data_IF_406628822351
#
_entry.id   IF_406628822351
#
_cell.length_a   1.000
_cell.length_b   1.000
_cell.length_c   1.000
_cell.angle_alpha   90.00
_cell.angle_beta   90.00
_cell.angle_gamma   90.00
#
_symmetry.space_group_name_H-M   'P 1'
#
loop_
_entity.id
_entity.type
_entity.pdbx_description
1 polymer ?
#
# COMPACT_ATOMS: atom_id res chain seq x y z
N UNK A 1 -15.61 21.17 13.64
CA UNK A 1 -16.25 20.72 14.45
C UNK A 1 -15.94 18.84 14.35
N UNK A 2 -15.15 18.21 13.25
CA UNK A 2 -14.80 16.92 12.85
C UNK A 2 -13.05 16.98 13.43
N UNK A 3 -12.59 17.61 14.05
CA UNK A 3 -10.69 17.14 14.30
C UNK A 3 -10.35 17.31 15.74
N UNK A 4 -11.33 17.29 16.87
CA UNK A 4 -11.63 17.70 18.54
C UNK A 4 -11.16 16.55 19.16
N UNK A 5 -10.45 15.55 18.21
CA UNK A 5 -10.00 14.23 19.21
C UNK A 5 -9.55 13.20 18.20
N UNK A 6 -8.37 14.00 17.69
CA UNK A 6 -7.67 12.57 16.61
C UNK A 6 -6.34 12.52 17.85
N UNK A 7 -5.92 11.23 18.34
CA UNK A 7 -5.07 10.80 19.29
C UNK A 7 -3.99 11.12 18.74
N UNK A 8 -2.71 11.73 19.51
CA UNK A 8 -1.24 12.46 18.62
C UNK A 8 -0.58 11.22 17.95
N UNK A 9 -0.87 10.13 18.53
CA UNK A 9 -0.13 9.25 17.20
C UNK A 9 -1.07 8.80 15.94
N UNK A 10 -2.25 9.04 16.03
CA UNK A 10 -3.25 9.16 15.07
C UNK A 10 -2.79 9.80 13.59
N UNK A 11 -2.50 11.16 14.34
CA UNK A 11 -1.97 12.27 13.64
C UNK A 11 -0.46 12.17 12.87
N UNK A 12 0.01 11.36 13.84
CA UNK A 12 2.08 11.06 12.74
C UNK A 12 1.49 9.71 11.58
N UNK A 13 0.51 9.34 12.02
CA UNK A 13 -0.06 8.04 11.01
C UNK A 13 -0.45 8.93 9.83
N UNK A 14 -1.54 9.68 10.27
CA UNK A 14 -1.94 10.32 8.67
C UNK A 14 -0.84 10.94 8.32
N UNK A 15 -0.02 12.06 9.00
CA UNK A 15 0.98 12.48 8.07
C UNK A 15 1.65 11.70 7.36
N UNK A 16 2.42 10.72 8.00
CA UNK A 16 3.12 10.05 7.38
C UNK A 16 2.24 9.28 5.95
N UNK A 17 1.27 9.03 5.98
CA UNK A 17 0.84 8.37 5.02
C UNK A 17 0.18 9.43 4.04
N UNK A 18 0.26 10.65 4.49
CA UNK A 18 -0.29 11.84 3.47
C UNK A 18 1.02 12.20 2.65
N UNK A 19 1.92 12.32 3.40
CA UNK A 19 3.44 12.81 2.43
C UNK A 19 3.82 11.66 1.47
N UNK A 20 3.47 10.24 2.39
CA UNK A 20 3.98 8.87 1.70
C UNK A 20 2.80 9.26 0.18
N UNK A 21 1.51 9.37 0.35
CA UNK A 21 0.25 9.59 -1.18
C UNK A 21 1.13 10.41 -1.73
N UNK A 22 1.35 11.80 -1.65
CA UNK A 22 2.61 12.58 -2.68
C UNK A 22 3.13 12.18 -3.83
N UNK A 23 4.49 10.96 -2.73
CA UNK A 23 4.93 11.11 -3.69
C UNK A 23 4.83 10.27 -5.03
N UNK A 24 3.61 9.20 -4.81
CA UNK A 24 3.06 8.61 -6.05
C UNK A 24 2.58 9.45 -7.29
N UNK A 25 2.63 11.03 -6.88
CA UNK A 25 2.50 11.84 -8.36
C UNK A 25 3.86 11.94 -8.72
N UNK A 26 4.50 11.77 -8.28
CA UNK A 26 6.04 11.85 -8.52
C UNK A 26 6.68 10.86 -9.41
N UNK A 27 7.32 11.58 -10.56
CA UNK A 27 7.93 10.36 -11.52
C UNK A 27 9.20 9.19 -10.61
N UNK A 28 8.85 7.96 -10.50
CA UNK A 28 9.34 6.91 -10.42
C UNK A 28 9.29 5.73 -10.99
N UNK A 29 9.99 5.16 -10.47
CA UNK A 29 10.18 3.16 -11.48
C UNK A 29 9.04 2.56 -11.30
N UNK A 30 8.24 1.93 -12.44
CA UNK A 30 6.81 0.99 -12.60
C UNK A 30 7.05 0.17 -11.30
N UNK A 31 6.26 -0.05 -10.59
CA UNK A 31 5.27 -0.51 -9.41
C UNK A 31 6.63 -0.27 -7.97
N UNK A 32 7.40 0.73 -8.21
CA UNK A 32 8.09 1.39 -6.93
C UNK A 32 7.52 2.61 -6.50
N UNK A 33 6.25 1.72 -5.50
CA UNK A 33 5.62 3.31 -4.84
C UNK A 33 5.43 2.79 -3.55
N UNK A 34 4.55 3.96 -2.69
CA UNK A 34 4.66 3.37 -1.26
C UNK A 34 3.27 3.13 -0.94
N UNK A 35 2.25 2.76 -2.01
CA UNK A 35 0.74 2.10 -1.65
C UNK A 35 0.51 1.08 -1.11
N UNK A 36 1.91 -0.02 -1.40
CA UNK A 36 1.40 -1.67 -0.74
C UNK A 36 1.64 -1.06 0.82
N UNK A 37 2.60 -0.77 0.91
CA UNK A 37 3.30 0.01 2.47
C UNK A 37 2.36 0.77 3.32
N UNK A 38 1.54 1.84 2.52
CA UNK A 38 0.73 2.55 3.05
C UNK A 38 -0.80 1.23 3.52
N UNK A 39 -1.21 0.68 2.61
CA UNK A 39 -2.10 -0.51 3.09
C UNK A 39 -1.90 -1.17 4.23
N UNK A 40 -0.81 -1.47 4.17
CA UNK A 40 0.05 -2.78 5.49
C UNK A 40 0.20 -1.41 6.88
N UNK A 41 0.76 -0.64 7.02
CA UNK A 41 1.20 0.10 7.96
C UNK A 41 -0.15 0.59 9.11
N UNK A 42 -1.03 1.29 7.61
CA UNK A 42 -2.52 1.55 8.07
C UNK A 42 -3.48 0.49 8.89
N UNK A 43 -3.08 -0.45 8.20
CA UNK A 43 -3.78 -1.58 9.02
C UNK A 43 -2.85 -1.93 10.63
N UNK A 44 -2.05 -1.75 10.42
CA UNK A 44 -1.26 -2.16 11.61
C UNK A 44 -1.24 -1.23 12.83
N UNK A 45 -1.55 0.23 12.08
CA UNK A 45 -1.38 1.74 12.97
C UNK A 45 -2.31 2.33 13.02
N UNK A 46 -3.70 2.21 12.52
CA UNK A 46 -5.04 2.76 12.64
C UNK A 46 -5.61 2.60 14.21
N UNK A 47 -6.16 3.00 15.12
CA UNK A 47 -6.95 2.93 15.74
C UNK A 47 -8.21 1.85 15.39
N UNK A 48 -8.94 2.66 14.33
CA UNK A 48 -10.40 2.07 13.89
C UNK A 48 -10.34 1.49 12.83
N UNK A 49 -10.36 0.13 12.17
CA UNK A 49 -10.49 -0.57 11.24
C UNK A 49 -11.10 0.05 10.26
N UNK A 50 -11.82 0.46 10.42
CA UNK A 50 -12.55 1.62 8.82
C UNK A 50 -11.34 2.41 8.42
N UNK A 51 -10.87 3.79 9.15
CA UNK A 51 -9.97 4.45 9.01
C UNK A 51 -9.02 3.33 7.97
N UNK A 52 -8.40 2.40 8.42
CA UNK A 52 -7.16 1.47 7.84
C UNK A 52 -7.58 0.97 6.38
N UNK A 53 -8.94 0.25 6.06
CA UNK A 53 -9.55 0.32 4.67
C UNK A 53 -10.00 1.54 3.73
N UNK A 54 -10.87 2.57 4.44
CA UNK A 54 -10.76 3.83 3.33
C UNK A 54 -9.74 4.39 3.21
N UNK A 55 -8.65 4.43 4.11
CA UNK A 55 -6.92 5.66 3.28
C UNK A 55 -6.38 4.78 2.25
N UNK A 56 -6.05 3.60 1.83
CA UNK A 56 -5.73 3.73 0.69
C UNK A 56 -6.52 3.77 -0.45
N UNK A 57 -7.49 3.15 -0.76
CA UNK A 57 -9.03 3.53 -1.71
C UNK A 57 -9.07 4.97 -1.82
N UNK A 58 -9.21 5.85 -0.68
CA UNK A 58 -9.36 7.02 -0.57
C UNK A 58 -8.34 7.77 -1.49
N UNK A 59 -6.87 7.78 -1.23
CA UNK A 59 -6.20 8.06 -1.73
C UNK A 59 -5.62 7.33 -3.50
N UNK A 60 -5.91 5.82 -3.57
CA UNK A 60 -6.00 5.46 -4.79
C UNK A 60 -7.06 6.43 -5.98
N UNK A 61 -8.34 6.41 -5.75
CA UNK A 61 -9.31 7.19 -6.44
C UNK A 61 -9.04 8.73 -6.45
N UNK A 62 -8.25 9.22 -5.57
CA UNK A 62 -7.98 10.59 -5.44
C UNK A 62 -6.70 10.59 -6.60
N UNK A 63 -5.67 9.75 -6.37
CA UNK A 63 -4.54 10.24 -7.34
C UNK A 63 -4.59 9.69 -8.80
N UNK A 64 -6.02 8.94 -8.79
CA UNK A 64 -6.32 8.15 -10.21
C UNK A 64 -6.93 9.50 -10.99
N UNK A 65 -7.51 10.65 -10.38
CA UNK A 65 -8.35 11.61 -10.73
C UNK A 65 -7.23 12.34 -11.47
N UNK A 66 -6.31 12.39 -11.28
CA UNK A 66 -4.87 13.17 -11.72
C UNK A 66 -4.26 12.54 -12.64
N UNK A 67 -3.95 11.04 -12.42
CA UNK A 67 -2.79 10.07 -12.93
C UNK A 67 -3.71 9.33 -14.48
N UNK A 68 -5.17 9.47 -14.06
CA UNK A 68 -6.04 8.56 -14.96
C UNK A 68 -6.57 7.39 -14.33
N UNK A 69 -7.75 7.03 -14.38
CA UNK A 69 -8.02 5.15 -13.79
C UNK A 69 -7.74 4.59 -14.91
N UNK A 70 -7.08 3.35 -14.85
CA UNK A 70 -6.77 1.89 -15.39
C UNK A 70 -7.94 1.21 -15.21
N UNK A 71 -7.69 0.02 -16.43
CA UNK A 71 -8.71 -1.22 -16.67
C UNK A 71 -8.82 -2.17 -15.54
N UNK A 72 -7.38 -2.51 -14.76
CA UNK A 72 -7.08 -3.35 -13.82
C UNK A 72 -7.12 -2.72 -12.40
N UNK A 73 -7.80 -0.77 -12.22
CA UNK A 73 -7.68 -0.72 -10.94
C UNK A 73 -8.64 -1.35 -9.96
N UNK A 74 -9.46 -2.30 -10.39
CA UNK A 74 -10.41 -2.84 -9.31
C UNK A 74 -9.78 -4.21 -8.79
N UNK A 75 -8.91 -4.39 -9.31
CA UNK A 75 -7.70 -5.57 -9.21
C UNK A 75 -6.69 -5.10 -8.49
N UNK A 76 -6.08 -3.98 -8.48
CA UNK A 76 -5.49 -2.92 -7.37
C UNK A 76 -6.23 -2.61 -6.24
N UNK A 77 -7.10 -1.93 -6.38
CA UNK A 77 -7.96 -1.89 -4.90
C UNK A 77 -8.15 -2.92 -4.65
N UNK A 78 -8.51 -4.22 -4.72
CA UNK A 78 -8.88 -5.39 -4.29
C UNK A 78 -7.47 -5.83 -3.35
N UNK A 79 -6.19 -5.99 -4.46
CA UNK A 79 -4.91 -6.35 -3.58
C UNK A 79 -4.90 -5.23 -2.43
N UNK A 80 -5.10 -4.09 -2.28
CA UNK A 80 -4.84 -3.24 -1.42
C UNK A 80 -5.83 -3.48 -0.23
N UNK A 81 -6.68 -4.10 -0.25
CA UNK A 81 -7.96 -4.27 0.62
C UNK A 81 -7.68 -5.26 1.67
N UNK A 82 -7.04 -6.78 0.56
CA UNK A 82 -6.07 -7.44 1.23
C UNK A 82 -5.32 -7.17 2.21
N UNK A 83 -4.66 -6.66 1.41
CA UNK A 83 -2.97 -6.05 2.69
C UNK A 83 -3.16 -5.75 4.04
N UNK A 84 -4.37 -4.57 3.51
CA UNK A 84 -4.81 -3.92 4.74
C UNK A 84 -4.95 -4.60 6.07
N UNK A 85 -6.21 -6.15 5.57
CA UNK A 85 -6.69 -7.41 6.16
C UNK A 85 -5.59 -7.45 6.88
N UNK A 86 -4.15 -8.25 6.15
CA UNK A 86 -2.89 -8.31 6.70
C UNK A 86 -2.78 -7.90 7.82
N UNK A 87 -2.56 -6.29 7.85
CA UNK A 87 -2.25 -5.29 8.62
C UNK A 87 -2.74 -5.35 9.78
N UNK A 88 -4.57 -5.50 9.93
CA UNK A 88 -5.52 -5.66 10.66
C UNK A 88 -5.38 -6.78 11.46
N UNK A 89 -5.27 -7.31 11.15
CA UNK A 89 -4.57 -8.94 12.01
C UNK A 89 -3.61 -9.08 12.64
N UNK A 90 -2.50 -8.36 12.05
CA UNK A 90 -0.91 -8.27 12.55
C UNK A 90 -0.82 -7.28 14.03
N UNK A 91 0.09 -7.77 14.87
CA UNK A 91 0.03 -7.01 16.20
C UNK A 91 0.94 -6.26 15.87
N UNK A 92 2.21 -6.43 14.97
CA UNK A 92 3.19 -5.71 14.15
C UNK A 92 4.03 -5.55 13.15
N UNK A 93 4.43 -4.75 12.02
CA UNK A 93 5.08 -5.20 10.87
C UNK A 93 6.11 -6.35 11.40
N UNK A 94 5.90 -7.43 9.95
CA UNK A 94 6.82 -7.97 9.88
C UNK A 94 7.71 -8.51 8.77
N UNK A 95 8.49 -9.24 8.29
CA UNK A 95 9.30 -9.83 6.97
C UNK A 95 8.04 -10.16 6.02
N UNK A 96 7.00 -11.19 6.74
CA UNK A 96 6.48 -12.06 6.19
C UNK A 96 5.04 -11.33 5.84
N UNK A 97 4.63 -10.20 6.74
CA UNK A 97 3.76 -9.11 6.43
C UNK A 97 4.30 -8.65 5.14
N UNK A 98 5.40 -8.10 4.81
CA UNK A 98 5.67 -7.12 3.47
C UNK A 98 5.79 -7.92 2.66
N UNK A 99 6.60 -9.20 2.72
CA UNK A 99 6.73 -9.72 1.54
C UNK A 99 5.56 -10.73 1.04
N UNK A 100 4.01 -11.17 1.99
CA UNK A 100 3.21 -11.44 1.37
C UNK A 100 2.14 -10.66 1.08
N UNK A 101 2.68 -8.97 0.88
CA UNK A 101 1.62 -8.28 0.61
C UNK A 101 2.33 -7.97 -1.31
N UNK A 102 3.44 -7.77 -1.12
CA UNK A 102 4.12 -8.02 -2.21
C UNK A 102 3.75 -8.70 -3.32
N UNK A 103 3.51 -9.94 -2.63
CA UNK A 103 3.14 -11.20 -3.27
C UNK A 103 1.56 -11.19 -4.14
N UNK A 104 1.03 -10.82 -2.98
CA UNK A 104 -0.57 -10.35 -3.25
C UNK A 104 -1.05 -9.76 -4.49
N UNK A 105 0.01 -7.83 -4.10
CA UNK A 105 -0.30 -7.53 -5.01
C UNK A 105 0.04 -8.19 -6.73
N UNK A 106 1.32 -8.32 -6.87
CA UNK A 106 1.77 -9.13 -7.92
C UNK A 106 0.55 -10.20 -8.51
N UNK A 107 0.25 -11.20 -7.81
CA UNK A 107 -0.78 -12.21 -8.01
C UNK A 107 -2.11 -11.45 -9.05
N UNK A 108 -2.98 -10.56 -7.74
CA UNK A 108 -3.96 -9.79 -8.24
C UNK A 108 -3.90 -9.01 -9.24
N UNK A 109 -3.03 -7.88 -9.18
CA UNK A 109 -2.50 -6.95 -10.51
C UNK A 109 -2.83 -7.54 -12.00
N UNK A 110 -1.00 -8.41 -12.00
CA UNK A 110 -1.47 -9.36 -12.84
C UNK A 110 -2.21 -10.37 -13.57
N UNK A 111 -2.99 -11.06 -12.60
CA UNK A 111 -4.61 -11.53 -12.46
C UNK A 111 -5.68 -10.81 -13.55
N UNK A 112 -5.37 -9.33 -13.06
CA UNK A 112 -6.50 -8.26 -13.41
C UNK A 112 -5.56 -7.86 -15.41
N UNK A 113 -4.23 -7.79 -15.09
CA UNK A 113 -3.87 -7.96 -16.58
C UNK A 113 -4.19 -8.66 -17.41
N UNK A 114 -4.06 -10.18 -17.31
CA UNK A 114 -4.21 -11.74 -17.64
C UNK A 114 -5.86 -11.46 -18.44
N UNK A 115 -6.50 -11.37 -17.19
CA UNK A 115 -7.91 -11.46 -17.30
C UNK A 115 -8.41 -10.23 -18.41
N UNK A 116 -7.62 -8.86 -18.47
CA UNK A 116 -8.25 -8.06 -19.77
C UNK A 116 -7.99 -7.75 -21.05
N UNK A 117 -6.38 -8.09 -21.04
CA UNK A 117 -6.12 -7.67 -22.38
C UNK A 117 -4.93 -9.10 -22.64
N UNK A 118 -5.05 -10.26 -22.17
CA UNK A 118 -4.56 -11.66 -22.99
C UNK A 118 -5.80 -12.80 -23.31
N UNK A 119 -5.35 -13.72 -24.10
CA UNK A 119 -6.15 -14.69 -24.38
C UNK A 119 -6.60 -15.28 -23.20
N UNK A 120 -7.41 -15.99 -23.03
CA UNK A 120 -7.81 -16.82 -21.80
C UNK A 120 -7.18 -18.36 -21.80
N UNK A 121 -5.65 -18.52 -22.16
CA UNK A 121 -5.54 -19.59 -22.13
C UNK A 121 -4.28 -19.71 -20.95
N UNK A 122 -3.70 -21.34 -20.64
CA UNK A 122 -2.53 -21.40 -19.86
C UNK A 122 -1.27 -20.66 -20.50
N UNK A 123 -1.19 -21.16 -21.81
CA UNK A 123 0.48 -20.48 -22.18
C UNK A 123 0.42 -18.62 -21.87
N UNK A 124 -0.52 -17.67 -21.97
CA UNK A 124 -0.61 -16.35 -22.05
C UNK A 124 -0.90 -16.17 -20.75
N UNK A 125 -1.55 -16.97 -19.83
CA UNK A 125 -1.45 -16.37 -18.46
C UNK A 125 0.05 -16.58 -17.82
N UNK A 126 0.87 -18.06 -18.39
CA UNK A 126 2.33 -18.23 -17.68
C UNK A 126 3.25 -17.12 -18.21
N UNK A 127 3.08 -16.39 -19.83
CA UNK A 127 3.69 -15.41 -20.36
C UNK A 127 3.43 -14.40 -19.70
N UNK A 128 1.83 -13.53 -19.42
CA UNK A 128 2.18 -12.53 -18.79
C UNK A 128 2.75 -12.14 -17.31
N UNK A 129 2.71 -13.05 -16.45
CA UNK A 129 3.33 -13.24 -15.45
C UNK A 129 4.94 -13.57 -15.50
N UNK A 130 5.46 -13.92 -16.59
CA UNK A 130 6.94 -14.04 -16.80
C UNK A 130 7.37 -12.57 -17.38
N UNK A 131 6.61 -12.17 -17.90
CA UNK A 131 6.76 -10.47 -18.24
C UNK A 131 6.30 -9.69 -16.92
N UNK A 132 5.84 -9.60 -16.04
CA UNK A 132 5.62 -9.07 -15.05
C UNK A 132 6.94 -8.84 -13.98
N UNK A 133 7.85 -10.02 -14.30
CA UNK A 133 8.47 -10.07 -12.98
C UNK A 133 9.76 -9.01 -12.58
N UNK A 134 10.21 -8.62 -13.40
CA UNK A 134 11.35 -7.06 -13.43
C UNK A 134 10.28 -6.52 -12.78
N UNK A 135 8.68 -6.12 -12.76
CA UNK A 135 7.88 -5.15 -11.76
C UNK A 135 7.51 -5.79 -10.68
N UNK A 136 7.90 -7.36 -10.45
CA UNK A 136 7.37 -7.85 -8.53
C UNK A 136 9.00 -7.57 -8.75
N UNK A 137 10.23 -7.29 -8.90
CA UNK A 137 11.31 -6.81 -8.22
C UNK A 137 11.09 -5.34 -7.66
N UNK A 138 10.70 -5.07 -8.30
CA UNK A 138 10.46 -3.15 -8.27
C UNK A 138 9.31 -3.10 -6.82
N UNK A 139 8.96 -3.94 -7.21
CA UNK A 139 7.33 -3.97 -5.53
C UNK A 139 8.12 -4.61 -4.29
N UNK A 140 9.01 -5.62 -4.50
CA UNK A 140 9.72 -5.82 -3.35
C UNK A 140 10.73 -4.50 -3.03
N UNK A 141 11.35 -4.62 -3.73
CA UNK A 141 11.95 -3.05 -2.82
C UNK A 141 11.67 -1.85 -2.68
N UNK A 142 10.30 -1.98 -3.14
CA UNK A 142 9.51 -0.55 -2.77
C UNK A 142 8.94 -0.59 -1.22
N UNK A 143 8.76 -2.03 -1.30
CA UNK A 143 7.32 -2.13 -0.76
C UNK A 143 8.58 -2.31 0.93
N UNK A 144 9.63 -2.74 0.99
CA UNK A 144 10.63 -3.00 1.93
C UNK A 144 10.81 -1.67 2.32
N UNK A 145 11.74 -0.94 1.09
CA UNK A 145 12.22 0.63 1.59
C UNK A 145 10.90 1.55 2.44
N UNK A 146 9.44 1.41 1.76
CA UNK A 146 8.82 2.32 2.46
C UNK A 146 8.19 1.90 3.70
N UNK A 147 8.10 0.91 3.98
CA UNK A 147 7.54 0.30 5.36
C UNK A 147 8.50 0.17 6.43
N UNK A 148 9.80 0.08 5.77
CA UNK A 148 10.77 0.58 7.25
C UNK A 148 10.78 2.08 7.17
N UNK A 149 10.85 2.96 5.97
CA UNK A 149 10.83 4.40 6.45
C UNK A 149 9.93 4.37 7.47
N UNK A 150 8.70 4.30 6.95
CA UNK A 150 7.22 4.54 8.00
C UNK A 150 7.41 4.22 9.28
N UNK A 151 8.18 3.11 9.54
CA UNK A 151 7.99 2.07 10.99
C UNK A 151 9.29 3.26 11.37
N UNK A 152 10.05 3.33 11.07
CA UNK A 152 11.42 4.37 11.40
C UNK A 152 10.94 5.62 11.95
N UNK A 153 9.86 6.48 10.58
CA UNK A 153 9.31 7.74 11.06
C UNK A 153 8.35 7.67 12.32
N UNK A 154 7.53 6.95 12.60
CA UNK A 154 6.34 6.60 13.70
C UNK A 154 6.99 6.17 14.67
N UNK A 155 8.10 5.91 15.07
CA UNK A 155 9.06 5.34 16.20
C UNK A 155 9.54 6.35 16.92
N UNK A 156 9.94 6.80 15.94
CA UNK A 156 11.17 8.35 16.17
C UNK A 156 9.79 9.16 16.51
N UNK A 157 8.80 9.59 15.91
CA UNK A 157 8.44 10.52 16.61
C UNK A 157 7.25 10.25 17.77
N UNK A 158 7.14 8.84 17.83
CA UNK A 158 6.10 8.73 18.90
C UNK A 158 7.07 8.54 20.27
N UNK A 159 8.44 8.35 20.40
CA UNK A 159 8.91 8.90 21.31
C UNK A 159 9.69 10.07 21.48
N UNK A 160 9.27 10.94 20.75
CA UNK A 160 9.56 12.75 20.94
C UNK A 160 8.69 12.95 21.49
N UNK A 161 7.22 12.53 21.07
CA UNK A 161 5.54 12.88 21.87
C UNK A 161 6.29 12.25 23.52
N UNK A 162 6.14 10.69 23.75
CA UNK A 162 6.52 10.36 25.21
C UNK A 162 7.26 11.36 26.08
N UNK A 163 8.20 12.28 25.66
CA UNK A 163 9.73 12.44 26.10
C UNK A 163 8.92 14.12 26.73
N UNK A 164 7.86 14.53 25.77
CA UNK A 164 7.00 15.65 25.99
C UNK A 164 6.40 15.69 27.12
N UNK A 165 5.80 14.58 27.57
CA UNK A 165 4.40 14.25 28.85
C UNK A 165 5.06 13.95 29.80
#
# INVERSE_FOLDING_TARGET
MLIKNLDKKQLIVCTIILFAALTRLLPHPPNFTPMTAIALFGGVYFTRKLNAYLTPILIMVLSDIFLGFYTISIFVYLSYLIIVYIGVRSKKISFLNIFSSSIIFFILSNLGVWLIGYPKSWNSLVECYVVAIPFFRNSIFGDFFFTILFVAFYEISKKALIRKA
#
